data_IF_280368855353
#
_entry.id   IF_280368855353
#
_cell.length_a   1.000
_cell.length_b   1.000
_cell.length_c   1.000
_cell.angle_alpha   90.00
_cell.angle_beta   90.00
_cell.angle_gamma   90.00
#
_symmetry.space_group_name_H-M   'P 1'
#
loop_
_entity.id
_entity.type
_entity.pdbx_description
1 polymer ?
#
# COMPACT_ATOMS: atom_id res chain seq x y z
N UNK A 1 3.67 25.86 10.30
CA UNK A 1 2.51 27.37 10.83
C UNK A 1 3.28 28.42 9.56
N UNK A 2 4.16 28.88 9.62
CA UNK A 2 5.21 29.85 8.46
C UNK A 2 5.14 29.55 6.87
N UNK A 3 5.05 28.12 6.78
CA UNK A 3 5.06 28.08 5.11
C UNK A 3 3.64 28.59 4.79
N UNK A 4 2.32 27.80 5.30
CA UNK A 4 1.06 28.32 4.92
C UNK A 4 1.00 30.06 4.64
N UNK A 5 1.74 30.92 5.35
CA UNK A 5 1.66 32.17 5.22
C UNK A 5 2.43 32.59 4.43
N UNK A 6 3.59 32.17 4.25
CA UNK A 6 4.43 32.43 2.79
C UNK A 6 4.37 32.03 1.85
N UNK A 7 3.51 30.99 1.40
CA UNK A 7 2.69 30.92 0.45
C UNK A 7 1.67 31.27 -0.33
N UNK A 8 0.61 31.82 0.31
CA UNK A 8 -0.48 32.86 0.95
C UNK A 8 -0.22 33.95 0.79
N UNK A 9 1.06 34.54 1.31
CA UNK A 9 1.32 35.95 0.79
C UNK A 9 1.84 36.11 -0.55
N UNK A 10 2.74 34.68 -1.13
CA UNK A 10 3.38 34.52 -2.49
C UNK A 10 1.60 34.83 -3.55
N UNK A 11 1.12 34.25 -3.49
CA UNK A 11 -0.29 33.94 -4.36
C UNK A 11 -0.72 35.35 -4.21
N UNK A 12 -0.88 35.70 -3.22
CA UNK A 12 -1.68 37.15 -3.32
C UNK A 12 -1.08 38.50 -3.78
N UNK A 13 0.74 38.81 -3.32
CA UNK A 13 1.18 39.96 -3.73
C UNK A 13 2.52 39.51 -4.57
N UNK A 14 2.80 38.81 -4.85
CA UNK A 14 4.10 38.09 -6.18
C UNK A 14 3.07 37.23 -7.30
N UNK A 15 2.24 36.44 -7.11
CA UNK A 15 1.69 35.78 -8.34
C UNK A 15 0.90 36.20 -9.21
N UNK A 16 0.62 36.16 -10.48
CA UNK A 16 -0.69 36.88 -10.94
C UNK A 16 -1.37 35.47 -11.11
N UNK A 17 -2.87 36.19 -11.16
CA UNK A 17 -3.85 34.86 -10.91
C UNK A 17 -4.03 34.03 -12.05
N UNK A 18 -4.31 32.90 -11.54
CA UNK A 18 -4.08 31.38 -11.72
C UNK A 18 -5.73 31.14 -12.40
N UNK A 19 -5.80 30.74 -13.64
CA UNK A 19 -7.40 30.19 -13.89
C UNK A 19 -7.63 29.13 -13.11
N UNK A 20 -8.98 29.05 -12.72
CA UNK A 20 -9.33 28.06 -11.60
C UNK A 20 -9.31 26.58 -12.62
N UNK A 21 -9.18 25.48 -12.04
CA UNK A 21 -8.62 24.16 -12.38
C UNK A 21 -9.58 24.03 -11.34
N UNK A 22 -10.42 22.95 -11.43
CA UNK A 22 -11.24 21.92 -10.34
C UNK A 22 -10.04 20.38 -10.76
N UNK A 23 -9.62 20.14 -9.25
CA UNK A 23 -9.00 18.52 -9.04
C UNK A 23 -9.69 18.54 -7.89
N UNK A 24 -9.93 16.63 -8.11
CA UNK A 24 -10.77 15.90 -6.98
C UNK A 24 -9.45 16.06 -5.96
N UNK A 25 -8.54 15.53 -6.43
CA UNK A 25 -7.40 14.68 -5.58
C UNK A 25 -5.89 15.67 -5.68
N UNK A 26 -5.05 15.47 -4.65
CA UNK A 26 -3.47 15.96 -4.91
C UNK A 26 -2.75 15.13 -5.93
N UNK A 27 -3.58 14.13 -6.82
CA UNK A 27 -2.88 13.43 -7.92
C UNK A 27 -1.51 12.23 -7.52
N UNK A 28 -0.73 12.82 -8.74
CA UNK A 28 0.87 11.61 -8.59
C UNK A 28 1.83 12.00 -6.98
N UNK A 29 1.05 13.14 -6.18
CA UNK A 29 1.86 13.33 -5.22
C UNK A 29 1.34 11.84 -3.96
N UNK A 30 0.46 11.71 -4.20
CA UNK A 30 -0.36 10.57 -3.10
C UNK A 30 0.73 9.50 -3.48
N UNK A 31 0.85 9.01 -4.66
CA UNK A 31 1.44 7.49 -4.92
C UNK A 31 3.14 7.88 -4.33
N UNK A 32 3.91 9.15 -4.87
CA UNK A 32 4.94 9.54 -4.39
C UNK A 32 4.72 9.38 -3.10
N UNK A 33 4.23 9.70 -1.78
CA UNK A 33 4.19 9.65 -0.59
C UNK A 33 4.03 8.50 0.00
N UNK A 34 3.11 7.84 -0.44
CA UNK A 34 2.81 6.02 -0.20
C UNK A 34 4.68 5.36 -0.41
N UNK A 35 5.21 5.42 -1.63
CA UNK A 35 6.48 5.10 -1.73
C UNK A 35 7.59 5.40 -0.84
N UNK A 36 7.66 6.81 -0.57
CA UNK A 36 8.28 7.19 0.49
C UNK A 36 8.18 7.00 1.86
N UNK A 37 6.77 6.51 2.18
CA UNK A 37 6.55 5.58 3.61
C UNK A 37 7.00 4.50 3.66
N UNK A 38 6.49 3.91 2.69
CA UNK A 38 7.39 2.29 2.32
C UNK A 38 9.28 2.14 2.61
N UNK A 39 9.15 3.07 2.56
CA UNK A 39 11.05 3.34 1.87
C UNK A 39 11.82 3.72 3.52
N UNK A 40 11.30 4.32 3.91
CA UNK A 40 11.10 5.14 5.30
C UNK A 40 11.17 4.18 6.01
N UNK A 41 10.03 3.20 6.50
CA UNK A 41 10.26 1.98 7.50
C UNK A 41 11.46 1.18 7.31
N UNK A 42 11.03 0.28 5.55
CA UNK A 42 12.59 -0.42 5.61
C UNK A 42 13.70 0.27 6.03
N UNK A 43 14.01 1.58 5.36
CA UNK A 43 15.31 2.45 6.01
C UNK A 43 15.26 2.04 7.58
N UNK A 44 14.17 2.37 8.44
CA UNK A 44 14.77 2.92 9.66
C UNK A 44 14.79 1.49 10.55
N UNK A 45 14.08 0.30 9.65
CA UNK A 45 14.24 -1.18 10.12
C UNK A 45 16.12 -1.16 10.09
N UNK A 46 16.40 -0.80 8.86
CA UNK A 46 17.95 -1.45 8.74
C UNK A 46 19.25 -0.28 9.81
N UNK A 47 18.24 0.97 9.91
CA UNK A 47 19.39 1.67 10.83
C UNK A 47 19.17 0.92 12.31
N UNK A 48 18.00 1.03 12.70
CA UNK A 48 17.82 0.01 13.88
C UNK A 48 18.68 -1.14 14.56
N UNK A 49 18.84 -2.02 12.91
CA UNK A 49 19.40 -3.70 13.26
C UNK A 49 21.17 -3.26 13.03
N UNK A 50 21.53 -2.61 12.19
CA UNK A 50 22.77 -2.32 11.60
C UNK A 50 23.49 -1.26 12.54
N UNK A 51 22.92 -0.27 12.69
CA UNK A 51 23.66 0.93 13.64
C UNK A 51 23.94 0.95 14.80
N UNK A 52 22.68 0.41 15.57
CA UNK A 52 22.28 0.27 16.90
C UNK A 52 22.65 -1.31 17.30
N UNK A 53 23.58 -1.36 19.22
CA UNK A 53 23.96 -2.11 19.21
C UNK A 53 22.74 -3.10 20.19
N UNK A 54 21.26 -2.37 19.67
CA UNK A 54 20.31 -3.74 20.06
C UNK A 54 20.43 -5.20 20.01
N UNK A 55 20.18 -5.35 18.34
CA UNK A 55 20.50 -6.54 17.85
C UNK A 55 21.67 -7.38 18.56
N UNK A 56 22.54 -7.28 18.80
CA UNK A 56 23.79 -7.60 19.48
C UNK A 56 23.69 -7.89 21.30
N UNK A 57 22.95 -6.82 21.74
CA UNK A 57 22.71 -7.34 23.38
C UNK A 57 22.36 -8.61 23.51
N UNK A 58 20.83 -8.41 22.40
CA UNK A 58 19.89 -9.24 22.72
C UNK A 58 20.07 -10.32 22.20
N UNK A 59 21.03 -10.71 21.41
CA UNK A 59 21.64 -12.04 20.72
C UNK A 59 22.98 -12.30 22.05
N UNK A 60 23.46 -11.80 22.37
CA UNK A 60 24.27 -12.21 23.90
C UNK A 60 23.30 -12.53 25.03
N UNK A 61 22.78 -11.98 25.16
CA UNK A 61 21.51 -12.09 26.24
C UNK A 61 21.31 -13.52 26.13
N UNK A 62 20.50 -13.78 25.32
CA UNK A 62 19.86 -14.90 24.40
C UNK A 62 20.67 -16.46 24.32
N UNK A 63 21.66 -16.17 23.49
CA UNK A 63 22.59 -17.36 22.52
C UNK A 63 23.88 -17.35 23.50
N UNK A 64 24.61 -16.30 24.28
CA UNK A 64 25.94 -16.53 24.20
C UNK A 64 26.53 -16.05 25.84
N UNK A 65 25.28 -15.73 26.75
CA UNK A 65 25.50 -15.62 27.80
C UNK A 65 25.81 -16.20 28.75
N UNK A 66 27.03 -16.55 29.36
CA UNK A 66 26.85 -18.01 30.30
C UNK A 66 26.12 -18.02 31.37
N UNK A 67 25.30 -19.12 31.64
CA UNK A 67 24.40 -18.96 32.97
C UNK A 67 24.61 -18.29 34.27
N UNK A 68 25.75 -18.10 34.41
CA UNK A 68 26.67 -17.85 35.81
C UNK A 68 26.82 -16.08 35.67
N UNK A 69 26.45 -15.42 34.56
CA UNK A 69 26.20 -13.92 34.52
C UNK A 69 24.99 -13.38 34.71
N UNK A 70 24.93 -12.75 35.16
CA UNK A 70 23.61 -11.75 35.14
C UNK A 70 23.65 -10.71 34.09
N UNK A 71 22.66 -10.36 33.75
CA UNK A 71 22.70 -8.99 32.51
C UNK A 71 23.99 -9.24 31.56
N UNK A 72 24.44 -7.82 31.09
CA UNK A 72 25.24 -7.62 30.24
C UNK A 72 26.75 -8.06 31.03
N UNK A 73 26.92 -8.47 31.70
CA UNK A 73 28.19 -8.91 32.55
C UNK A 73 28.86 -9.56 30.87
N UNK A 74 30.38 -9.69 31.09
CA UNK A 74 30.68 -10.14 30.07
C UNK A 74 30.84 -9.15 28.12
N UNK A 75 29.98 -8.99 28.53
CA UNK A 75 29.87 -8.29 26.85
C UNK A 75 30.11 -7.43 26.18
N UNK A 76 31.33 -6.84 27.36
CA UNK A 76 32.34 -6.27 26.28
C UNK A 76 33.12 -7.01 25.84
N UNK A 77 33.97 -8.00 26.60
CA UNK A 77 34.59 -9.20 26.28
C UNK A 77 34.17 -10.27 24.77
N UNK A 78 32.79 -10.22 25.12
CA UNK A 78 32.52 -11.15 23.78
C UNK A 78 32.34 -10.38 22.00
N UNK A 79 31.98 -8.60 22.87
CA UNK A 79 32.46 -8.21 21.53
C UNK A 79 33.74 -7.52 20.93
N UNK A 80 34.35 -7.67 21.88
CA UNK A 80 36.07 -7.11 21.21
C UNK A 80 36.68 -8.62 20.83
N UNK A 81 37.84 -7.91 19.82
CA UNK A 81 38.55 -8.79 19.04
C UNK A 81 40.31 -8.42 19.49
N UNK A 82 40.63 -9.46 19.58
CA UNK A 82 42.04 -9.19 19.65
C UNK A 82 43.48 -9.02 18.74
N UNK A 83 43.97 -8.51 18.79
CA UNK A 83 45.43 -8.07 17.70
C UNK A 83 46.25 -7.92 18.47
N UNK A 84 47.62 -8.67 18.28
CA UNK A 84 48.89 -8.20 19.02
C UNK A 84 49.58 -7.08 18.11
N UNK A 85 49.83 -6.15 19.40
CA UNK A 85 50.43 -4.61 18.95
C UNK A 85 51.21 -4.51 18.34
N UNK A 86 52.44 -6.01 17.53
CA UNK A 86 53.26 -6.14 16.94
C UNK A 86 52.80 -5.64 15.76
N UNK A 87 51.98 -5.51 15.32
CA UNK A 87 51.41 -5.73 13.72
C UNK A 87 51.45 -4.30 13.45
N UNK A 88 51.37 -3.67 14.44
CA UNK A 88 51.32 -1.59 14.19
C UNK A 88 53.02 -1.08 14.68
N UNK A 89 53.75 -1.71 14.94
CA UNK A 89 55.10 -1.41 15.01
C UNK A 89 55.47 -0.62 13.99
N UNK A 90 55.00 -0.37 12.97
CA UNK A 90 55.59 0.76 12.32
C UNK A 90 55.35 1.79 12.02
N UNK A 91 54.91 2.57 13.24
CA UNK A 91 54.43 3.56 13.81
C UNK A 91 55.22 4.29 14.61
N UNK A 92 56.34 3.77 15.06
CA UNK A 92 57.62 4.78 16.09
C UNK A 92 56.99 4.81 17.24
N UNK A 93 56.18 4.28 17.84
CA UNK A 93 55.81 3.77 19.44
C UNK A 93 55.83 2.41 19.78
N UNK A 94 57.19 2.64 20.73
CA UNK A 94 56.84 1.06 21.12
C UNK A 94 56.66 1.13 22.31
N UNK A 95 55.56 0.87 22.57
CA UNK A 95 54.59 0.67 24.26
C UNK A 95 54.59 -0.50 24.66
N UNK A 96 55.24 -0.99 25.65
CA UNK A 96 54.58 -2.57 26.25
C UNK A 96 53.14 -2.84 26.29
N UNK A 97 52.72 -3.28 25.32
CA UNK A 97 51.68 -4.06 24.91
C UNK A 97 51.60 -5.14 24.03
N UNK A 98 51.43 -5.99 24.66
CA UNK A 98 51.01 -7.58 24.08
C UNK A 98 49.99 -7.64 22.88
N UNK A 99 48.72 -7.67 23.19
CA UNK A 99 47.53 -7.37 22.95
C UNK A 99 46.35 -6.01 22.94
N UNK A 100 45.77 -5.61 22.23
CA UNK A 100 44.89 -4.66 22.10
C UNK A 100 43.53 -4.87 21.56
N UNK A 101 42.55 -4.54 22.03
CA UNK A 101 41.40 -4.96 21.76
C UNK A 101 40.75 -3.69 21.15
N UNK A 102 39.64 -4.71 20.17
CA UNK A 102 38.82 -3.75 18.71
C UNK A 102 37.57 -4.20 18.59
N UNK A 103 36.18 -3.61 18.74
CA UNK A 103 35.07 -3.58 18.06
C UNK A 103 35.03 -4.63 16.67
N UNK A 104 34.81 -5.85 17.07
CA UNK A 104 34.70 -6.65 16.03
C UNK A 104 34.32 -8.33 16.19
N UNK A 105 33.92 -8.91 15.58
CA UNK A 105 33.64 -10.55 15.43
C UNK A 105 34.38 -11.32 15.11
N UNK A 106 35.96 -11.46 15.05
CA UNK A 106 36.90 -11.74 14.73
C UNK A 106 37.34 -12.83 15.32
N UNK A 107 38.36 -14.06 14.34
CA UNK A 107 39.16 -15.13 15.05
C UNK A 107 40.15 -14.26 15.89
N UNK A 108 40.64 -15.35 17.31
CA UNK A 108 41.92 -14.82 18.16
C UNK A 108 43.07 -14.97 17.36
N UNK A 109 44.24 -14.65 17.43
CA UNK A 109 45.76 -14.49 17.22
C UNK A 109 45.76 -16.23 17.88
N UNK A 110 46.00 -17.34 16.83
CA UNK A 110 46.44 -18.81 17.10
C UNK A 110 45.25 -19.77 16.76
N UNK A 111 44.07 -19.21 16.15
CA UNK A 111 43.06 -19.84 15.59
C UNK A 111 43.68 -20.59 14.47
N UNK A 112 42.91 -21.69 13.78
CA UNK A 112 43.56 -22.05 12.67
C UNK A 112 43.08 -20.80 10.98
N UNK A 113 42.38 -20.13 11.74
CA UNK A 113 41.50 -19.33 10.87
C UNK A 113 41.88 -17.80 11.08
N UNK A 114 42.93 -17.10 11.47
CA UNK A 114 43.01 -16.22 12.96
C UNK A 114 43.21 -15.01 11.85
N UNK A 115 42.24 -13.91 12.57
CA UNK A 115 41.28 -12.20 11.82
C UNK A 115 40.66 -12.75 11.07
N UNK A 116 40.05 -13.96 10.49
CA UNK A 116 38.90 -14.36 10.01
C UNK A 116 37.92 -13.58 10.66
N UNK A 117 36.70 -13.52 9.65
CA UNK A 117 35.30 -13.51 10.06
C UNK A 117 35.08 -14.57 11.10
N UNK A 118 34.33 -15.00 12.61
CA UNK A 118 34.40 -15.74 13.03
C UNK A 118 33.01 -16.06 12.82
N UNK A 119 32.21 -17.72 13.42
CA UNK A 119 30.37 -17.50 13.17
C UNK A 119 29.95 -16.83 13.80
N UNK A 120 30.13 -16.71 14.78
CA UNK A 120 29.65 -15.62 15.16
C UNK A 120 29.29 -14.20 14.94
N UNK A 121 30.23 -13.97 14.24
CA UNK A 121 29.76 -12.93 12.80
C UNK A 121 28.69 -12.92 11.94
N UNK A 122 28.75 -14.21 11.37
CA UNK A 122 27.68 -14.64 10.40
C UNK A 122 26.32 -14.71 11.10
N UNK A 123 26.13 -15.31 12.52
CA UNK A 123 25.06 -15.28 13.04
C UNK A 123 24.52 -14.59 13.69
N UNK A 124 25.61 -13.35 14.05
CA UNK A 124 24.83 -12.07 14.12
C UNK A 124 24.39 -10.94 12.71
N UNK A 125 24.72 -11.53 12.33
CA UNK A 125 24.45 -10.82 10.61
C UNK A 125 22.93 -11.37 9.90
N UNK A 126 23.21 -12.74 10.15
CA UNK A 126 21.90 -13.71 10.00
C UNK A 126 20.58 -13.14 10.95
N UNK A 127 20.89 -12.75 12.24
CA UNK A 127 19.93 -12.56 13.04
C UNK A 127 19.44 -11.15 12.52
N UNK A 128 20.46 -10.18 12.47
CA UNK A 128 19.77 -8.88 11.70
C UNK A 128 19.17 -8.90 10.57
N UNK A 129 19.25 -9.54 9.68
CA UNK A 129 18.29 -9.43 8.62
C UNK A 129 16.93 -10.50 8.97
N UNK A 130 16.67 -11.31 9.91
CA UNK A 130 15.56 -11.79 10.46
C UNK A 130 15.07 -10.89 10.70
N UNK A 131 15.41 -9.70 11.91
CA UNK A 131 14.79 -8.86 13.06
C UNK A 131 14.18 -7.84 11.62
N UNK A 132 14.83 -7.63 10.59
CA UNK A 132 14.56 -6.53 9.41
C UNK A 132 13.31 -6.90 9.16
N UNK A 133 13.36 -7.91 8.72
CA UNK A 133 12.12 -9.00 8.13
C UNK A 133 11.08 -9.08 8.51
N UNK A 134 10.83 -9.27 9.88
CA UNK A 134 10.28 -8.87 11.42
C UNK A 134 9.58 -7.83 11.77
N UNK A 135 10.96 -7.22 11.92
CA UNK A 135 10.02 -5.58 12.16
C UNK A 135 8.92 -4.64 10.83
N UNK A 136 9.89 -5.07 9.51
CA UNK A 136 8.74 -4.99 8.22
C UNK A 136 7.50 -5.30 8.31
N UNK A 137 7.45 -6.78 8.67
CA UNK A 137 6.12 -7.41 8.48
C UNK A 137 5.30 -6.90 9.67
N UNK A 138 5.66 -6.51 10.84
CA UNK A 138 4.65 -6.48 12.00
C UNK A 138 4.36 -4.90 11.41
N UNK A 139 4.98 -3.76 10.84
CA UNK A 139 4.63 -2.46 10.41
C UNK A 139 3.42 -2.38 9.28
N UNK A 140 3.94 -3.31 8.59
CA UNK A 140 3.50 -3.48 7.28
C UNK A 140 1.59 -4.28 8.28
N UNK A 141 1.46 -4.75 8.51
CA UNK A 141 0.67 -5.72 9.36
C UNK A 141 -0.22 -4.71 10.13
N UNK A 142 0.22 -3.99 10.73
CA UNK A 142 -0.02 -2.30 11.61
C UNK A 142 -0.88 -1.38 10.89
N UNK A 143 -0.06 -1.37 9.63
CA UNK A 143 -0.60 -0.53 8.78
C UNK A 143 -2.02 -1.25 7.96
N UNK A 144 -1.88 -2.38 7.32
CA UNK A 144 -3.40 -2.96 7.31
C UNK A 144 -4.25 -3.05 8.09
N UNK A 145 -4.24 -3.10 9.45
CA UNK A 145 -5.11 -3.03 10.55
C UNK A 145 -5.78 -1.87 10.67
N UNK A 146 -4.73 -0.76 10.34
CA UNK A 146 -5.16 1.22 10.05
C UNK A 146 -6.04 1.05 8.93
N UNK A 147 -5.94 0.34 7.72
CA UNK A 147 -6.71 0.62 6.48
C UNK A 147 -8.35 0.18 6.66
N UNK A 148 -7.89 -1.25 7.39
CA UNK A 148 -9.10 -1.49 7.74
C UNK A 148 -9.87 -0.64 9.18
N UNK A 149 -9.57 -0.52 9.95
CA UNK A 149 -10.07 0.39 11.05
C UNK A 149 -10.89 1.70 10.45
N UNK A 150 -10.03 2.08 9.50
CA UNK A 150 -10.04 3.79 9.31
C UNK A 150 -10.82 3.50 7.97
N UNK A 151 -12.34 3.66 7.54
CA UNK A 151 -12.62 4.22 6.62
C UNK A 151 -12.56 5.05 5.28
N UNK A 152 -12.64 5.19 4.20
CA UNK A 152 -11.98 6.30 3.43
C UNK A 152 -12.47 7.04 3.16
N UNK A 153 -14.16 7.06 3.69
CA UNK A 153 -14.98 7.87 3.75
C UNK A 153 -15.83 7.91 4.69
N UNK A 154 -15.94 9.13 5.70
CA UNK A 154 -16.77 9.58 7.09
C UNK A 154 -18.30 8.89 6.78
N UNK A 155 -19.01 8.91 7.12
CA UNK A 155 -20.51 8.07 7.37
C UNK A 155 -21.29 9.35 6.69
N UNK A 156 -21.26 10.54 7.18
CA UNK A 156 -22.01 11.82 7.17
C UNK A 156 -22.04 12.31 5.37
N UNK A 157 -20.77 11.80 4.86
CA UNK A 157 -20.07 11.99 3.26
C UNK A 157 -21.03 11.33 2.62
N UNK A 158 -21.07 10.23 2.74
CA UNK A 158 -21.82 8.73 2.04
C UNK A 158 -23.09 9.00 2.03
N UNK A 159 -23.70 9.14 3.63
CA UNK A 159 -24.86 9.99 3.82
C UNK A 159 -25.46 11.40 2.22
N UNK A 160 -24.85 12.17 2.23
CA UNK A 160 -25.07 12.98 1.82
C UNK A 160 -25.11 12.98 0.39
N UNK A 161 -24.05 12.04 -0.04
CA UNK A 161 -23.79 11.55 -1.82
C UNK A 161 -24.85 10.75 -1.72
N UNK A 162 -25.18 9.83 -1.08
CA UNK A 162 -26.86 9.08 -1.15
C UNK A 162 -27.91 9.95 -1.14
N UNK A 163 -27.99 11.23 -0.47
CA UNK A 163 -29.37 11.78 -0.91
C UNK A 163 -29.67 12.61 -2.06
N UNK A 164 -27.77 13.31 -2.57
CA UNK A 164 -27.92 14.06 -3.42
C UNK A 164 -28.17 13.28 -5.12
N UNK A 165 -27.90 12.10 -4.77
CA UNK A 165 -28.38 10.85 -5.70
C UNK A 165 -30.00 10.42 -6.17
N UNK A 166 -30.32 10.01 -5.00
CA UNK A 166 -31.88 9.63 -4.83
C UNK A 166 -32.40 11.31 -5.75
N UNK A 167 -32.14 12.13 -4.94
CA UNK A 167 -32.65 13.28 -5.50
C UNK A 167 -32.71 13.62 -6.74
N UNK A 168 -30.92 13.87 -7.82
CA UNK A 168 -31.49 13.51 -8.55
C UNK A 168 -31.89 12.95 -9.55
N UNK A 169 -32.19 11.59 -9.19
CA UNK A 169 -32.95 10.20 -10.00
C UNK A 169 -33.95 10.56 -9.86
N UNK A 170 -34.92 10.92 -9.09
CA UNK A 170 -36.71 11.69 -9.07
C UNK A 170 -36.68 12.65 -9.96
N UNK A 171 -35.79 13.70 -9.95
CA UNK A 171 -36.07 15.27 -10.98
C UNK A 171 -35.96 14.38 -12.35
N UNK A 172 -34.62 13.49 -12.67
CA UNK A 172 -34.55 12.43 -14.06
C UNK A 172 -35.99 12.20 -14.28
N UNK A 173 -36.29 11.37 -13.73
CA UNK A 173 -37.91 10.25 -13.98
C UNK A 173 -38.51 11.54 -13.98
N UNK A 174 -39.00 12.80 -13.43
CA UNK A 174 -40.08 13.44 -13.43
C UNK A 174 -40.08 14.27 -14.92
N UNK A 175 -38.72 14.51 -15.56
CA UNK A 175 -38.56 15.04 -16.41
C UNK A 175 -38.43 13.86 -18.00
N UNK A 176 -38.13 12.36 -17.89
CA UNK A 176 -38.47 11.67 -18.36
C UNK A 176 -39.95 11.38 -18.61
N UNK A 177 -41.04 11.49 -17.30
CA UNK A 177 -42.39 11.26 -17.87
C UNK A 177 -43.12 12.50 -18.28
N UNK A 178 -42.37 13.80 -18.27
CA UNK A 178 -42.80 15.10 -18.63
C UNK A 178 -42.78 14.98 -20.49
N UNK A 179 -41.52 14.30 -20.81
CA UNK A 179 -41.21 14.36 -22.31
C UNK A 179 -41.83 13.61 -22.64
N UNK A 180 -42.32 11.88 -22.12
CA UNK A 180 -43.57 10.97 -22.54
C UNK A 180 -45.07 11.73 -22.77
N UNK A 181 -45.39 12.41 -21.76
CA UNK A 181 -46.75 13.00 -22.27
C UNK A 181 -46.76 13.56 -22.98
N UNK A 182 -45.60 14.84 -23.56
CA UNK A 182 -45.60 16.05 -24.49
C UNK A 182 -45.68 15.06 -25.98
N UNK A 183 -45.11 13.57 -25.95
CA UNK A 183 -44.86 12.67 -27.26
C UNK A 183 -46.03 12.24 -27.01
N UNK A 184 -46.68 12.13 -26.40
CA UNK A 184 -48.06 11.50 -26.27
C UNK A 184 -49.49 12.29 -27.05
N UNK A 185 -48.87 13.59 -26.68
CA UNK A 185 -50.27 14.81 -26.76
C UNK A 185 -49.75 15.10 -28.22
N UNK A 186 -48.22 15.11 -29.11
CA UNK A 186 -48.00 15.81 -30.30
C UNK A 186 -48.65 14.23 -31.19
N UNK A 187 -48.45 12.99 -30.76
CA UNK A 187 -49.06 12.15 -31.48
C UNK A 187 -50.60 11.93 -31.40
N UNK A 188 -51.26 12.16 -30.75
CA UNK A 188 -52.30 12.80 -30.66
C UNK A 188 -53.33 13.96 -31.42
N UNK A 189 -52.32 14.70 -31.69
CA UNK A 189 -52.60 16.00 -31.82
C UNK A 189 -52.26 16.07 -33.90
N UNK A 190 -50.94 15.14 -33.54
CA UNK A 190 -50.68 14.87 -35.18
C UNK A 190 -52.04 13.32 -35.95
N UNK A 191 -52.34 12.85 -34.50
CA UNK A 191 -53.36 11.70 -35.51
C UNK A 191 -54.55 12.06 -35.72
N UNK A 192 -54.87 13.48 -34.93
CA UNK A 192 -56.26 13.82 -35.27
C UNK A 192 -56.33 15.00 -36.73
N UNK A 193 -54.79 15.24 -37.15
CA UNK A 193 -54.19 15.52 -38.74
C UNK A 193 -53.97 14.05 -39.50
N UNK A 194 -54.05 13.19 -38.88
CA UNK A 194 -53.76 11.22 -39.77
C UNK A 194 -54.78 10.98 -40.45
N UNK A 195 -55.65 11.97 -41.26
CA UNK A 195 -56.16 10.82 -42.18
C UNK A 195 -55.15 10.94 -43.18
N UNK A 196 -54.18 11.94 -42.70
CA UNK A 196 -53.38 11.97 -44.07
C UNK A 196 -51.75 11.91 -43.91
N UNK A 197 -51.48 11.22 -42.71
CA UNK A 197 -49.71 11.13 -42.39
C UNK A 197 -50.20 9.79 -41.74
N UNK A 198 -50.71 8.19 -42.33
CA UNK A 198 -50.26 7.22 -42.45
C UNK A 198 -48.92 6.34 -42.83
N UNK A 199 -48.19 7.64 -43.27
CA UNK A 199 -47.29 7.36 -44.52
C UNK A 199 -45.97 8.06 -43.91
N UNK A 200 -45.58 8.41 -43.35
CA UNK A 200 -44.32 8.70 -42.79
C UNK A 200 -43.62 8.27 -41.28
N UNK A 201 -44.02 7.20 -40.87
CA UNK A 201 -42.61 5.91 -41.51
C UNK A 201 -42.01 6.44 -39.66
N UNK A 202 -42.24 5.25 -39.21
CA UNK A 202 -41.63 4.19 -38.77
C UNK A 202 -39.85 4.34 -38.08
N UNK A 203 -39.51 6.00 -37.88
CA UNK A 203 -38.37 6.39 -37.61
C UNK A 203 -39.39 6.75 -35.78
N UNK A 204 -39.45 6.08 -34.58
CA UNK A 204 -37.67 6.14 -33.91
C UNK A 204 -37.87 5.01 -32.56
N UNK A 205 -37.62 3.52 -33.32
CA UNK A 205 -37.43 2.74 -31.86
C UNK A 205 -36.34 3.60 -31.14
N UNK A 206 -36.58 2.93 -30.15
CA UNK A 206 -35.18 2.64 -28.58
C UNK A 206 -34.47 3.50 -28.28
N UNK A 207 -34.93 4.21 -27.01
CA UNK A 207 -34.43 4.03 -25.67
C UNK A 207 -32.73 3.63 -24.88
N UNK A 208 -32.43 5.09 -24.93
CA UNK A 208 -31.64 5.44 -23.85
C UNK A 208 -31.69 4.77 -23.04
N UNK A 209 -31.30 3.33 -22.18
CA UNK A 209 -31.08 3.42 -20.95
C UNK A 209 -29.94 3.32 -20.57
N UNK A 210 -29.82 4.83 -19.75
CA UNK A 210 -28.50 5.25 -18.77
C UNK A 210 -28.16 4.38 -17.49
N UNK A 211 -26.92 3.32 -17.73
CA UNK A 211 -26.54 2.41 -16.51
C UNK A 211 -25.66 2.72 -15.83
N UNK A 212 -26.34 3.08 -14.27
CA UNK A 212 -25.60 3.22 -13.24
C UNK A 212 -24.08 2.25 -13.06
N UNK A 213 -24.07 1.31 -13.30
CA UNK A 213 -22.89 0.32 -13.47
C UNK A 213 -22.02 0.42 -13.52
N UNK A 214 -21.61 1.45 -14.36
CA UNK A 214 -20.38 1.95 -15.10
C UNK A 214 -19.43 2.82 -13.95
N UNK A 215 -20.39 3.62 -13.45
CA UNK A 215 -19.19 4.43 -12.24
C UNK A 215 -19.24 3.44 -11.04
N UNK A 216 -19.55 2.48 -10.96
CA UNK A 216 -19.10 1.39 -9.37
C UNK A 216 -18.01 0.41 -10.09
N UNK A 217 -17.99 -0.02 -11.17
CA UNK A 217 -16.89 -1.22 -11.27
C UNK A 217 -15.75 -0.12 -11.60
N UNK A 218 -16.15 1.37 -12.26
CA UNK A 218 -14.61 1.85 -12.47
C UNK A 218 -13.87 2.59 -11.37
N UNK A 219 -14.73 2.47 -10.28
CA UNK A 219 -14.55 2.55 -8.77
C UNK A 219 -13.51 1.20 -8.29
N UNK A 220 -14.25 0.18 -8.51
CA UNK A 220 -13.77 -0.94 -7.89
C UNK A 220 -12.84 -1.75 -8.96
N UNK A 221 -12.47 -1.07 -10.40
CA UNK A 221 -10.98 -1.59 -10.58
C UNK A 221 -9.89 -0.51 -10.54
N UNK A 222 -10.46 0.80 -10.10
CA UNK A 222 -9.28 1.53 -9.34
C UNK A 222 -8.84 0.75 -8.14
N UNK A 223 -9.87 0.54 -7.46
CA UNK A 223 -9.46 -0.41 -6.09
C UNK A 223 -9.01 -1.38 -6.52
N UNK A 224 -9.06 -2.03 -7.18
CA UNK A 224 -8.63 -3.25 -7.24
C UNK A 224 -6.68 -3.15 -7.76
N UNK A 225 -6.64 -2.24 -8.51
CA UNK A 225 -5.44 -1.76 -9.27
C UNK A 225 -4.20 -1.03 -8.07
N UNK A 226 -5.29 -0.28 -6.94
CA UNK A 226 -4.30 -0.29 -6.00
C UNK A 226 -4.23 -1.04 -4.99
N UNK A 227 -5.13 -2.40 -4.65
CA UNK A 227 -4.67 -3.50 -3.94
C UNK A 227 -3.64 -3.95 -4.58
N UNK A 228 -3.06 -4.34 -6.29
CA UNK A 228 -2.15 -4.82 -6.89
C UNK A 228 -1.15 -4.03 -6.97
N UNK A 229 -0.97 -3.08 -6.74
CA UNK A 229 0.26 -1.52 -6.72
C UNK A 229 0.96 -1.41 -5.10
N UNK A 230 0.04 -1.80 -4.34
CA UNK A 230 0.34 -2.36 -2.60
C UNK A 230 1.13 -3.23 -2.37
N UNK A 231 1.18 -4.73 -2.93
CA UNK A 231 1.16 -5.51 -3.03
C UNK A 231 2.52 -5.73 -3.22
N UNK A 232 3.70 -6.11 -2.75
CA UNK A 232 5.36 -6.18 -3.18
C UNK A 232 5.18 -7.66 -3.59
N UNK A 233 5.90 -7.95 -4.67
CA UNK A 233 6.16 -8.97 -5.31
C UNK A 233 6.58 -10.19 -4.46
N UNK A 234 6.91 -10.17 -3.63
CA UNK A 234 7.57 -11.10 -2.68
C UNK A 234 6.93 -11.72 -1.62
N UNK A 235 5.86 -10.93 -1.61
CA UNK A 235 4.54 -11.58 -0.46
C UNK A 235 3.46 -12.52 -1.09
N UNK A 236 3.62 -12.15 -2.60
CA UNK A 236 2.29 -12.81 -3.08
C UNK A 236 2.59 -14.09 -3.90
N UNK A 237 4.24 -14.14 -3.93
CA UNK A 237 4.68 -15.62 -3.61
C UNK A 237 4.42 -16.89 -2.61
N UNK A 238 4.47 -16.21 -1.15
CA UNK A 238 4.03 -17.02 0.44
C UNK A 238 3.09 -17.13 -0.02
N UNK A 239 1.61 -16.44 0.10
CA UNK A 239 0.44 -16.44 0.23
C UNK A 239 -0.30 -17.16 -1.31
N UNK A 240 0.03 -16.85 -2.31
CA UNK A 240 0.02 -17.94 -3.32
C UNK A 240 -0.23 -19.50 -3.27
N UNK A 241 1.28 -19.86 -2.52
CA UNK A 241 0.99 -21.58 -1.95
C UNK A 241 0.66 -21.82 -0.71
N UNK A 242 0.14 -20.63 0.20
CA UNK A 242 -1.22 -21.04 1.06
C UNK A 242 -2.22 -21.26 0.84
N UNK A 243 -2.69 -20.12 -0.29
CA UNK A 243 -4.43 -20.37 -0.83
C UNK A 243 -4.39 -21.36 -1.56
N UNK A 244 -3.77 -22.16 -2.29
CA UNK A 244 -3.63 -23.52 -2.84
C UNK A 244 -4.79 -24.59 -2.31
N UNK A 245 -4.79 -24.57 -0.65
CA UNK A 245 -5.10 -25.38 -0.37
C UNK A 245 -6.93 -25.55 0.23
N UNK A 246 -7.16 -25.04 -0.41
CA UNK A 246 -8.89 -25.53 -0.28
C UNK A 246 -9.85 -25.43 -1.23
N UNK A 247 -10.12 -26.99 -1.42
CA UNK A 247 -11.42 -26.95 -3.75
C UNK A 247 -12.75 -26.93 -3.17
N UNK A 248 -13.35 -26.96 -3.70
CA UNK A 248 -15.01 -26.53 -4.08
C UNK A 248 -15.62 -25.38 -3.70
N UNK A 249 -16.53 -24.79 -4.03
CA UNK A 249 -18.08 -25.25 -5.32
C UNK A 249 -17.96 -24.26 -6.56
N UNK A 250 -17.87 -24.53 -7.41
CA UNK A 250 -18.39 -23.87 -8.66
C UNK A 250 -20.01 -24.19 -8.54
N UNK A 251 -20.70 -23.46 -8.47
CA UNK A 251 -22.27 -23.27 -9.05
C UNK A 251 -23.28 -22.16 -8.89
N UNK A 252 -22.65 -21.40 -10.19
CA UNK A 252 -23.71 -20.14 -10.95
C UNK A 252 -23.49 -20.02 -11.97
N UNK A 253 -22.22 -20.94 -12.74
CA UNK A 253 -22.88 -20.81 -14.30
C UNK A 253 -23.72 -22.17 -14.96
N UNK A 254 -25.04 -22.26 -14.75
CA UNK A 254 -26.00 -23.10 -15.33
C UNK A 254 -27.20 -22.38 -15.05
N UNK A 255 -27.47 -21.37 -15.11
CA UNK A 255 -28.98 -21.01 -15.11
C UNK A 255 -29.22 -20.25 -16.23
N UNK A 256 -28.57 -19.58 -16.98
CA UNK A 256 -28.29 -18.65 -18.15
C UNK A 256 -28.58 -19.15 -19.08
N UNK A 257 -28.50 -20.78 -19.68
CA UNK A 257 -28.03 -21.31 -20.95
C UNK A 257 -29.65 -22.26 -21.26
N UNK A 258 -30.75 -21.88 -20.35
CA UNK A 258 -32.18 -22.80 -20.76
C UNK A 258 -33.32 -21.72 -20.85
N UNK A 259 -32.62 -20.29 -20.74
CA UNK A 259 -34.12 -19.34 -20.96
C UNK A 259 -34.26 -19.28 -22.50
N UNK A 260 -33.34 -19.09 -23.50
CA UNK A 260 -33.16 -18.78 -24.66
C UNK A 260 -33.16 -20.05 -25.69
N UNK A 261 -34.09 -21.27 -25.33
CA UNK A 261 -34.59 -22.00 -26.27
C UNK A 261 -36.20 -22.45 -26.44
N UNK A 262 -36.79 -21.66 -26.06
CA UNK A 262 -37.96 -22.00 -26.02
C UNK A 262 -38.93 -20.78 -26.78
N UNK A 263 -38.17 -19.67 -27.81
CA UNK A 263 -38.82 -18.67 -28.43
C UNK A 263 -38.06 -18.91 -29.86
N UNK A 264 -38.51 -19.65 -30.51
CA UNK A 264 -38.70 -20.28 -31.84
C UNK A 264 -39.36 -21.59 -31.68
N UNK A 265 -40.50 -21.60 -31.46
CA UNK A 265 -41.43 -23.12 -32.26
C UNK A 265 -42.68 -21.77 -32.20
#
# INVERSE_FOLDING_TARGET
>A
MFEIRCDAYKFLHQLRRSPATRCKDIGIWMQILLVLSQIAVRSNAIIIAFTTQFVQRTVYDYVYRPPELVGYEGYMNFTMSLVPCARFLDIGRKTHCDYCHYPDFRNPPGHPHAYEFSKTYWHILAIKFIFVFFFENIVLGLTYILSYVLPDFPRELSELMRREAVQTNELLIQAEMEMHKDDETVIKKDNNNINLITFIGANREKHSEYDYGEDYEELQNQIEIQEEAVSCPFLIHFFSLVRRRSPRKDQAHSSWAKQNQKRDH
#
